data_IF_501752044824
#
_entry.id   IF_501752044824
#
_cell.length_a   1.000
_cell.length_b   1.000
_cell.length_c   1.000
_cell.angle_alpha   90.00
_cell.angle_beta   90.00
_cell.angle_gamma   90.00
#
_symmetry.space_group_name_H-M   'P 1'
#
loop_
_entity.id
_entity.type
_entity.pdbx_description
1 polymer ?
#
# COMPACT_ATOMS: atom_id res chain seq x y z
N UNK A 1 -9.38 -7.11 -34.87
CA UNK A 1 -8.96 -7.16 -32.94
C UNK A 1 -8.93 -5.92 -32.27
N UNK A 2 -9.67 -6.18 -31.71
CA UNK A 2 -9.89 -4.56 -30.52
C UNK A 2 -8.61 -5.12 -29.60
N UNK A 3 -8.03 -3.97 -29.47
CA UNK A 3 -6.67 -3.86 -28.47
C UNK A 3 -6.99 -3.61 -27.10
N UNK A 4 -7.39 -4.30 -26.09
CA UNK A 4 -7.63 -4.32 -25.09
C UNK A 4 -6.25 -3.83 -23.83
N UNK A 5 -5.24 -3.24 -24.33
CA UNK A 5 -4.14 -3.00 -23.51
C UNK A 5 -4.41 -1.93 -23.65
N UNK A 6 -4.65 -1.48 -24.20
CA UNK A 6 -4.67 0.50 -24.45
C UNK A 6 -5.56 1.25 -23.11
N UNK A 7 -7.04 0.26 -23.23
CA UNK A 7 -7.95 1.11 -21.63
C UNK A 7 -7.42 0.44 -20.12
N UNK A 8 -6.53 -0.49 -20.17
CA UNK A 8 -6.05 -0.76 -19.28
C UNK A 8 -4.97 0.11 -18.44
N UNK A 9 -4.23 0.46 -19.30
CA UNK A 9 -2.94 1.70 -19.47
C UNK A 9 -3.27 2.90 -19.03
N UNK A 10 -4.71 3.14 -19.73
CA UNK A 10 -5.83 5.02 -19.95
C UNK A 10 -5.50 4.69 -18.07
N UNK A 11 -6.40 3.99 -17.44
CA UNK A 11 -6.78 4.07 -16.15
C UNK A 11 -5.16 4.23 -14.98
N UNK A 12 -4.35 3.32 -15.41
CA UNK A 12 -2.99 3.11 -14.83
C UNK A 12 -2.15 4.47 -14.80
N UNK A 13 -2.58 5.06 -15.96
CA UNK A 13 -1.93 6.66 -16.03
C UNK A 13 -2.46 7.98 -15.17
N UNK A 14 -4.03 8.03 -15.60
CA UNK A 14 -4.85 8.94 -14.58
C UNK A 14 -4.75 8.88 -13.01
N UNK A 15 -4.71 7.43 -12.62
CA UNK A 15 -4.39 7.32 -11.38
C UNK A 15 -2.80 7.74 -10.68
N UNK A 16 -1.86 7.64 -11.58
CA UNK A 16 -0.87 7.85 -11.35
C UNK A 16 -0.09 9.33 -10.94
N UNK A 17 -0.98 10.16 -11.36
CA UNK A 17 -0.75 11.87 -11.45
C UNK A 17 -1.20 12.16 -10.21
N UNK A 18 -2.83 12.03 -9.99
CA UNK A 18 -3.51 12.39 -8.83
C UNK A 18 -2.91 11.80 -7.67
N UNK A 19 -1.77 11.25 -7.70
CA UNK A 19 -1.91 10.24 -6.59
C UNK A 19 -0.61 11.02 -5.46
N UNK A 20 0.54 12.26 -6.56
CA UNK A 20 1.63 12.50 -5.41
C UNK A 20 0.94 13.72 -4.54
N UNK A 21 -0.12 14.22 -4.70
CA UNK A 21 -0.98 15.78 -3.69
C UNK A 21 -1.52 14.85 -2.64
N UNK A 22 -1.86 13.33 -3.18
CA UNK A 22 -3.03 12.54 -1.96
C UNK A 22 -1.74 11.97 -1.61
N UNK A 23 -0.65 11.43 -1.48
CA UNK A 23 -0.10 10.74 -0.95
C UNK A 23 0.36 10.91 0.68
N UNK A 24 0.52 12.45 1.06
CA UNK A 24 0.90 12.93 2.33
C UNK A 24 -0.70 12.56 3.30
N UNK A 25 -1.92 13.02 2.58
CA UNK A 25 -3.23 12.63 2.78
C UNK A 25 -3.40 11.35 3.09
N UNK A 26 -3.14 10.56 1.96
CA UNK A 26 -3.24 9.00 2.24
C UNK A 26 -2.30 8.53 3.73
N UNK A 27 -1.01 9.19 3.50
CA UNK A 27 -0.46 8.73 4.97
C UNK A 27 -1.43 8.77 6.27
N UNK A 28 -1.67 10.30 6.80
CA UNK A 28 -2.32 10.80 7.64
C UNK A 28 -3.64 9.74 7.77
N UNK A 29 -4.50 9.37 6.23
CA UNK A 29 -5.59 8.95 6.21
C UNK A 29 -5.37 6.86 6.87
N UNK A 30 -4.36 6.59 6.35
CA UNK A 30 -3.57 5.28 6.95
C UNK A 30 -3.57 5.35 8.40
N UNK A 31 -2.46 6.21 8.79
CA UNK A 31 -2.62 6.56 9.99
C UNK A 31 -3.30 6.87 11.21
N UNK A 32 -4.27 7.42 11.09
CA UNK A 32 -5.54 7.51 11.46
C UNK A 32 -6.92 6.27 11.66
N UNK A 33 -6.44 5.66 10.52
CA UNK A 33 -7.36 4.44 10.62
C UNK A 33 -6.39 3.26 11.43
N UNK A 34 -5.51 2.73 11.28
CA UNK A 34 -4.53 2.38 12.08
C UNK A 34 -4.80 2.84 13.90
N UNK A 35 -4.64 4.22 14.07
CA UNK A 35 -4.69 4.53 15.18
C UNK A 35 -6.57 4.01 15.85
N UNK A 36 -7.23 4.16 15.15
CA UNK A 36 -8.66 3.85 15.26
C UNK A 36 -8.91 2.41 15.42
N UNK A 37 -8.22 1.51 15.17
CA UNK A 37 -7.95 -0.13 14.95
C UNK A 37 -7.08 -0.12 16.03
N UNK A 38 -6.27 0.46 16.87
CA UNK A 38 -5.56 0.36 18.38
C UNK A 38 -6.39 0.99 19.31
N UNK A 39 -7.06 1.87 19.06
CA UNK A 39 -8.14 1.82 20.04
C UNK A 39 -9.41 1.05 20.26
N UNK A 40 -9.59 0.51 19.13
CA UNK A 40 -10.84 -1.14 19.47
C UNK A 40 -9.72 -1.86 20.13
N UNK A 41 -7.85 -2.20 19.88
CA UNK A 41 -7.63 -3.67 20.58
C UNK A 41 -7.65 -4.70 19.58
N UNK A 42 -7.72 -4.21 18.70
CA UNK A 42 -6.97 -4.79 17.36
C UNK A 42 -5.34 -5.11 16.78
N UNK A 43 -4.51 -3.55 17.10
CA UNK A 43 -3.64 -3.40 17.25
C UNK A 43 -2.82 -3.16 18.75
N UNK A 44 -1.68 -4.08 18.97
CA UNK A 44 -1.13 -3.59 20.27
C UNK A 44 -1.08 -2.20 20.63
N UNK A 45 -0.85 -1.75 22.08
CA UNK A 45 -0.94 -0.47 22.00
C UNK A 45 0.15 -0.06 22.26
N UNK A 46 1.51 -1.52 22.19
CA UNK A 46 2.68 -0.81 22.36
C UNK A 46 2.96 -0.24 20.63
N UNK A 47 2.57 -0.48 19.70
CA UNK A 47 2.71 -0.35 18.08
C UNK A 47 2.67 1.26 17.96
N UNK A 48 3.53 1.67 16.96
CA UNK A 48 3.18 3.11 16.78
C UNK A 48 2.41 2.83 15.46
N UNK A 49 1.14 3.51 15.21
CA UNK A 49 0.35 2.99 14.30
C UNK A 49 0.83 4.51 12.82
N UNK A 50 1.74 5.20 13.19
CA UNK A 50 2.52 6.11 11.78
C UNK A 50 3.35 5.84 11.12
N UNK A 51 4.45 4.59 11.97
CA UNK A 51 5.28 3.60 10.94
C UNK A 51 4.70 2.71 11.01
N UNK A 52 3.70 2.14 11.17
CA UNK A 52 3.28 0.77 10.09
C UNK A 52 2.64 2.13 8.92
N UNK A 53 2.12 3.13 9.13
CA UNK A 53 1.26 3.47 7.79
C UNK A 53 2.55 3.87 7.26
N UNK A 54 3.34 4.51 7.35
CA UNK A 54 4.83 4.56 6.50
C UNK A 54 5.36 3.54 5.79
N UNK A 55 5.76 2.69 6.49
CA UNK A 55 6.28 1.25 5.81
C UNK A 55 5.24 0.82 4.99
N UNK A 56 3.83 0.49 5.42
CA UNK A 56 2.72 0.15 4.02
C UNK A 56 2.78 1.35 3.00
N UNK A 57 2.97 2.32 3.57
CA UNK A 57 3.04 3.32 2.20
C UNK A 57 4.36 2.99 1.16
N UNK A 58 5.08 2.73 1.68
CA UNK A 58 6.29 2.49 0.94
C UNK A 58 6.14 0.73 0.12
N UNK A 59 5.56 -0.03 0.41
CA UNK A 59 5.32 -1.42 0.07
C UNK A 59 4.10 -1.08 -1.15
N UNK A 60 3.34 0.09 -0.96
CA UNK A 60 2.39 -0.02 -1.96
C UNK A 60 3.27 0.80 -2.76
N UNK A 61 3.73 1.88 -2.62
CA UNK A 61 4.68 2.42 -3.42
C UNK A 61 5.45 1.99 -5.01
N UNK A 62 6.40 1.45 -3.72
CA UNK A 62 7.25 -0.41 -4.69
C UNK A 62 6.40 -1.03 -5.71
N UNK A 63 5.32 -1.39 -5.10
CA UNK A 63 4.18 -2.14 -6.23
C UNK A 63 3.76 -1.46 -7.30
N UNK A 64 3.80 -0.26 -7.09
CA UNK A 64 2.98 0.57 -8.13
C UNK A 64 3.97 0.42 -8.69
N UNK A 65 5.16 1.00 -8.65
CA UNK A 65 6.61 1.07 -9.39
C UNK A 65 7.02 0.02 -9.83
N UNK A 66 7.25 -1.82 -9.32
CA UNK A 66 6.90 -3.04 -10.10
C UNK A 66 6.18 -2.83 -10.83
N UNK A 67 4.55 -2.65 -10.49
CA UNK A 67 3.73 -3.14 -11.81
C UNK A 67 3.49 -2.39 -13.45
N UNK A 68 4.34 -1.24 -12.84
CA UNK A 68 4.20 -0.26 -14.18
C UNK A 68 6.19 -0.74 -14.81
N UNK A 69 7.01 -1.08 -14.19
CA UNK A 69 7.95 -1.96 -15.01
C UNK A 69 7.62 -3.26 -15.36
N UNK A 70 6.45 -3.67 -15.30
CA UNK A 70 5.80 -4.99 -16.18
C UNK A 70 5.98 -6.21 -15.01
N UNK A 71 6.14 -5.89 -13.86
CA UNK A 71 5.59 -6.85 -12.49
C UNK A 71 4.64 -7.82 -12.81
N UNK A 72 4.51 -8.92 -12.66
CA UNK A 72 3.36 -10.45 -12.92
C UNK A 72 2.78 -9.93 -11.94
N UNK A 73 1.39 -10.39 -11.58
CA UNK A 73 0.50 -10.12 -11.03
C UNK A 73 0.98 -11.17 -10.06
N UNK A 74 1.75 -12.57 -10.29
CA UNK A 74 2.42 -13.38 -9.45
C UNK A 74 3.45 -12.77 -8.39
N UNK A 75 3.94 -11.56 -8.44
CA UNK A 75 5.24 -11.34 -8.17
C UNK A 75 4.65 -10.35 -7.00
N UNK A 76 3.63 -9.35 -7.61
CA UNK A 76 2.75 -7.94 -6.89
C UNK A 76 2.39 -9.27 -5.50
N UNK A 77 1.81 -10.22 -5.41
CA UNK A 77 0.91 -11.24 -4.89
C UNK A 77 2.15 -11.66 -3.78
N UNK A 78 3.09 -12.06 -4.24
CA UNK A 78 4.43 -12.42 -3.55
C UNK A 78 4.61 -11.52 -2.38
N UNK A 79 4.90 -10.16 -3.05
CA UNK A 79 5.27 -8.68 -1.79
C UNK A 79 4.28 -8.42 -0.98
N UNK A 80 2.71 -8.61 -1.63
CA UNK A 80 1.96 -8.35 -0.56
C UNK A 80 1.87 -9.65 1.00
N UNK A 81 2.10 -11.06 0.48
CA UNK A 81 2.18 -12.01 0.83
C UNK A 81 3.57 -11.68 1.79
N UNK A 82 4.09 -11.61 1.97
CA UNK A 82 5.17 -11.46 2.63
C UNK A 82 5.20 -10.71 3.18
N UNK A 83 4.45 -9.18 3.10
CA UNK A 83 4.45 -8.11 3.83
C UNK A 83 3.19 -8.42 5.01
N UNK A 84 2.18 -8.71 4.60
CA UNK A 84 1.65 -10.18 5.18
C UNK A 84 1.84 -10.99 6.51
N UNK A 85 2.83 -11.51 5.90
CA UNK A 85 3.80 -12.56 6.81
C UNK A 85 4.58 -11.72 8.35
N UNK A 86 4.92 -10.79 7.63
CA UNK A 86 5.95 -9.56 8.48
C UNK A 86 4.62 -8.83 9.65
N UNK A 87 3.93 -8.98 8.92
CA UNK A 87 2.90 -8.15 9.92
C UNK A 87 2.77 -8.29 11.59
N UNK A 88 2.94 -9.69 11.90
CA UNK A 88 2.59 -10.10 13.55
C UNK A 88 4.17 -9.49 14.13
N UNK A 89 4.95 -9.13 13.83
CA UNK A 89 6.62 -8.35 13.92
C UNK A 89 6.47 -6.99 13.90
N UNK A 90 5.63 -6.55 12.98
CA UNK A 90 5.70 -5.06 12.42
C UNK A 90 5.04 -4.60 13.64
N UNK A 91 3.85 -5.38 14.53
CA UNK A 91 2.68 -5.18 15.41
C UNK A 91 3.63 -5.12 16.93
N UNK A 92 4.71 -5.94 17.49
CA UNK A 92 5.37 -5.53 18.36
C UNK A 92 6.57 -4.74 18.17
N UNK A 93 6.93 -3.77 17.17
CA UNK A 93 7.82 -2.82 17.05
C UNK A 93 6.56 -1.17 17.43
#
# INVERSE_FOLDING_TARGET
MINTSATLAASSKEIANTVKSRHAMQEETLSAFLAQRQQRGEIPAQCNPQLLAQYLSCILQGMSISAREGATLEKLQHISETTLRLWPELLKT
#
